data_IF_446118894390
#
_entry.id   IF_446118894390
#
_cell.length_a   1.000
_cell.length_b   1.000
_cell.length_c   1.000
_cell.angle_alpha   90.00
_cell.angle_beta   90.00
_cell.angle_gamma   90.00
#
_symmetry.space_group_name_H-M   'P 1'
#
loop_
_entity.id
_entity.type
_entity.pdbx_description
1 polymer ?
#
# COMPACT_ATOMS: atom_id res chain seq x y z
N UNK A 1 3.28 -5.65 24.41
CA UNK A 1 3.21 -5.99 22.96
C UNK A 1 1.60 -5.39 22.94
N UNK A 2 1.59 -4.87 21.07
CA UNK A 2 0.59 -4.77 20.71
C UNK A 2 0.03 -6.51 19.79
N UNK A 3 -1.37 -6.88 19.79
CA UNK A 3 -1.84 -8.08 19.42
C UNK A 3 -2.43 -7.72 17.87
N UNK A 4 -2.49 -8.84 16.54
CA UNK A 4 -3.28 -8.48 15.57
C UNK A 4 -3.85 -9.32 15.51
N UNK A 5 -4.91 -9.56 14.64
CA UNK A 5 -5.56 -10.41 13.97
C UNK A 5 -5.37 -10.93 12.86
N UNK A 6 -4.61 -10.10 12.22
CA UNK A 6 -4.28 -10.10 10.79
C UNK A 6 -3.30 -9.35 10.54
N UNK A 7 -1.58 -9.59 9.98
CA UNK A 7 -1.10 -8.89 9.50
C UNK A 7 -0.56 -9.27 7.84
N UNK A 8 -0.82 -7.97 7.38
CA UNK A 8 -0.66 -7.37 5.75
C UNK A 8 0.49 -7.15 5.65
N UNK A 9 1.43 -8.07 4.74
CA UNK A 9 2.73 -7.45 4.37
C UNK A 9 2.95 -6.60 2.41
N UNK A 10 2.62 -5.86 2.71
CA UNK A 10 2.12 -4.56 1.46
C UNK A 10 0.68 -4.46 1.34
N UNK A 11 0.41 -3.03 1.64
CA UNK A 11 0.06 -2.16 1.32
C UNK A 11 -0.41 -1.76 -0.75
N UNK A 12 0.23 -2.88 -1.58
CA UNK A 12 -0.36 -3.12 -2.82
C UNK A 12 -1.78 -3.10 -3.41
N UNK A 13 -2.24 -2.95 -3.96
CA UNK A 13 -3.48 -3.40 -4.82
C UNK A 13 -4.58 -3.72 -3.84
N UNK A 14 -4.04 -5.74 -3.87
CA UNK A 14 -4.60 -6.55 -3.28
C UNK A 14 -4.18 -6.40 -1.52
N UNK A 15 -3.18 -5.98 -1.19
CA UNK A 15 -3.40 -5.50 0.31
C UNK A 15 -4.06 -4.58 0.90
N UNK A 16 -4.84 -3.66 0.04
CA UNK A 16 -6.09 -2.28 0.35
C UNK A 16 -6.86 -3.11 -0.01
N UNK A 17 -7.20 -3.86 -0.83
CA UNK A 17 -8.87 -4.37 -1.08
C UNK A 17 -9.11 -5.20 0.45
N UNK A 18 -7.93 -6.19 0.33
CA UNK A 18 -8.24 -7.17 1.93
C UNK A 18 -7.94 -6.99 2.97
N UNK A 19 -7.45 -5.34 3.58
CA UNK A 19 -7.67 -4.61 4.55
C UNK A 19 -8.86 -4.06 4.90
N UNK A 20 -9.12 -3.22 3.50
CA UNK A 20 -10.72 -2.99 3.16
C UNK A 20 -12.11 -3.97 3.99
N UNK A 21 -11.74 -4.94 3.25
CA UNK A 21 -12.79 -5.92 3.68
C UNK A 21 -12.69 -6.32 4.49
N UNK A 22 -11.70 -7.34 5.49
CA UNK A 22 -11.29 -7.35 6.84
C UNK A 22 -11.75 -6.10 7.93
N UNK A 23 -11.82 -5.00 7.44
CA UNK A 23 -11.90 -3.93 7.86
C UNK A 23 -13.29 -3.39 8.62
N UNK A 24 -14.33 -4.12 7.22
CA UNK A 24 -15.39 -4.03 7.42
C UNK A 24 -16.30 -4.51 9.12
N UNK A 25 -15.74 -5.41 9.51
CA UNK A 25 -15.44 -6.03 11.13
C UNK A 25 -14.80 -5.34 12.09
N UNK A 26 -15.37 -4.36 12.72
CA UNK A 26 -14.33 -3.49 13.48
C UNK A 26 -13.90 -4.28 14.77
N UNK A 27 -14.51 -5.49 14.96
CA UNK A 27 -13.55 -6.58 15.92
C UNK A 27 -11.80 -7.04 15.50
N UNK A 28 -12.28 -7.08 14.51
CA UNK A 28 -10.41 -7.16 13.51
C UNK A 28 -9.13 -5.85 14.20
N UNK A 29 -8.46 -6.31 15.23
CA UNK A 29 -7.09 -5.56 14.52
C UNK A 29 -6.33 -5.94 13.42
N UNK A 30 -6.47 -4.70 12.34
CA UNK A 30 -5.17 -5.28 11.39
C UNK A 30 -3.77 -4.74 11.48
N UNK A 31 -2.78 -5.06 10.93
CA UNK A 31 -1.64 -4.49 10.93
C UNK A 31 -1.25 -4.24 8.98
N UNK A 32 -0.88 -3.58 8.56
CA UNK A 32 -0.84 -3.41 7.21
C UNK A 32 0.79 -2.79 7.40
N UNK A 33 1.99 -3.45 6.85
CA UNK A 33 3.08 -3.07 6.93
C UNK A 33 3.49 -3.04 5.32
N UNK A 34 3.79 -1.57 5.07
CA UNK A 34 4.17 -1.22 3.72
C UNK A 34 5.83 -0.55 3.56
N UNK A 35 6.58 -1.09 3.01
CA UNK A 35 7.53 -0.52 2.48
C UNK A 35 7.83 0.60 2.00
N UNK A 36 7.17 1.46 0.99
CA UNK A 36 6.93 2.32 0.50
C UNK A 36 6.73 3.71 1.02
N UNK A 37 6.86 4.93 0.98
CA UNK A 37 6.27 5.79 1.96
C UNK A 37 5.21 6.16 1.03
N UNK A 38 4.08 6.97 1.79
CA UNK A 38 3.04 7.16 1.30
C UNK A 38 3.10 8.36 0.04
N UNK A 39 2.40 8.37 -0.75
CA UNK A 39 2.46 8.45 -2.56
C UNK A 39 1.93 10.24 -2.43
N UNK A 40 2.99 11.00 -2.45
CA UNK A 40 3.52 12.71 -2.61
C UNK A 40 3.81 12.93 -4.23
N UNK A 41 4.15 11.51 -4.71
CA UNK A 41 4.82 12.00 -5.85
C UNK A 41 3.92 11.93 -7.17
N UNK A 42 4.16 13.58 -7.66
CA UNK A 42 3.21 14.12 -8.77
C UNK A 42 3.10 13.02 -9.58
N UNK A 43 4.54 12.76 -10.03
CA UNK A 43 4.17 11.31 -11.39
C UNK A 43 3.48 9.88 -11.43
N UNK A 44 3.25 9.77 -10.23
CA UNK A 44 2.04 8.75 -9.70
C UNK A 44 0.68 9.20 -10.32
N UNK A 45 0.25 10.38 -9.91
CA UNK A 45 -1.19 10.58 -9.78
C UNK A 45 -1.45 11.34 -11.22
N UNK A 46 -0.41 11.59 -11.82
CA UNK A 46 -0.83 12.09 -13.57
C UNK A 46 -0.49 10.87 -14.25
N UNK A 47 -1.89 10.58 -15.15
CA UNK A 47 -1.73 9.50 -16.29
C UNK A 47 -0.37 9.34 -17.22
N UNK A 48 -0.36 10.72 -17.44
CA UNK A 48 1.15 11.14 -18.47
C UNK A 48 2.41 10.35 -17.75
N UNK A 49 2.76 10.85 -16.38
CA UNK A 49 3.57 10.93 -15.83
C UNK A 49 3.90 9.13 -15.84
N UNK A 50 2.94 7.88 -15.94
CA UNK A 50 3.63 6.58 -16.01
C UNK A 50 4.98 6.09 -16.47
N UNK A 51 5.69 7.19 -17.41
CA UNK A 51 7.50 6.53 -17.20
C UNK A 51 7.80 6.78 -16.87
N UNK A 52 7.71 8.14 -15.88
CA UNK A 52 8.43 8.76 -14.86
C UNK A 52 8.63 7.83 -13.85
N UNK A 53 7.41 7.23 -13.64
CA UNK A 53 7.04 6.91 -11.91
C UNK A 53 7.84 5.21 -12.55
N UNK A 54 7.83 4.75 -13.54
CA UNK A 54 8.04 3.41 -14.09
C UNK A 54 9.73 3.32 -13.99
N UNK A 55 10.37 4.79 -14.06
CA UNK A 55 11.61 4.80 -14.35
C UNK A 55 12.52 5.03 -13.25
N UNK A 56 11.91 5.89 -12.10
CA UNK A 56 12.36 6.21 -10.74
C UNK A 56 12.19 4.50 -9.83
N UNK A 57 13.68 4.36 -9.31
CA UNK A 57 14.34 3.23 -8.67
C UNK A 57 13.44 3.07 -7.07
N UNK A 58 13.57 4.21 -7.07
CA UNK A 58 13.07 4.71 -5.92
C UNK A 58 11.20 4.67 -5.57
N UNK A 59 10.71 4.28 -6.51
CA UNK A 59 8.84 3.93 -6.78
C UNK A 59 8.90 2.01 -7.15
N UNK A 60 9.37 1.79 -8.74
CA UNK A 60 9.43 0.70 -8.73
C UNK A 60 10.98 -0.32 -8.89
N UNK A 61 10.70 -1.21 -8.76
CA UNK A 61 12.27 -2.22 -8.27
C UNK A 61 12.90 -3.13 -8.86
N UNK A 62 11.80 -2.65 -10.26
CA UNK A 62 12.26 -4.13 -11.54
C UNK A 62 13.44 -2.90 -11.94
#
# INVERSE_FOLDING_TARGET
>A
MKNYDYVIVGAGSAGCVLANKLGEDKKHKILVLEAGPMDYNLMIHIPAGVYKAYRNPKINWN
#
